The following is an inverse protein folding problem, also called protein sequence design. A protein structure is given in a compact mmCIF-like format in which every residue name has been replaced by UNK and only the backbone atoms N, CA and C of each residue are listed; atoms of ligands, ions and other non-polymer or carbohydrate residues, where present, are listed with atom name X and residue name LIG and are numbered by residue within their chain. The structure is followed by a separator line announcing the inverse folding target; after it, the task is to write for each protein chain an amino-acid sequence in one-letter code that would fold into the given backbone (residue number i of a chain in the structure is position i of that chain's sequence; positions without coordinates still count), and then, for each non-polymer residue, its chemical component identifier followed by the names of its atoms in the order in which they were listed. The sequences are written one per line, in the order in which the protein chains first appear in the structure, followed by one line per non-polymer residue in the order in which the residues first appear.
data_IF_803845694141
#
_entry.id   IF_803845694141
#
_cell.length_a   1.000
_cell.length_b   1.000
_cell.length_c   1.000
_cell.angle_alpha   90.00
_cell.angle_beta   90.00
_cell.angle_gamma   90.00
#
_symmetry.space_group_name_H-M   'P 1'
#
loop_
_entity.id
_entity.type
_entity.pdbx_description
1 polymer ?
#
# COMPACT_ATOMS: atom_id res chain seq x y z
N UNK A 1 -1.88 -12.10 -18.96
CA UNK A 1 -1.57 -10.76 -20.38
C UNK A 1 -0.47 -9.96 -19.35
N UNK A 2 0.31 -9.31 -19.79
CA UNK A 2 0.96 -8.76 -19.30
C UNK A 2 0.24 -7.37 -19.22
N UNK A 3 0.45 -6.50 -18.12
CA UNK A 3 -0.68 -5.26 -18.56
C UNK A 3 0.10 -3.99 -18.99
N UNK A 4 -0.69 -3.69 -20.34
CA UNK A 4 0.37 -2.61 -21.28
C UNK A 4 -0.43 -1.29 -21.06
N UNK A 5 0.28 -0.39 -20.92
CA UNK A 5 0.22 1.32 -20.27
C UNK A 5 -1.13 1.39 -21.20
N UNK A 6 -1.34 0.89 -22.29
CA UNK A 6 -3.06 1.29 -23.09
C UNK A 6 -4.21 0.16 -22.07
N UNK A 7 -4.08 -0.72 -21.57
CA UNK A 7 -4.96 -1.73 -20.82
C UNK A 7 -4.89 -0.46 -19.61
N UNK A 8 -4.33 -0.44 -18.49
CA UNK A 8 -4.16 0.39 -17.47
C UNK A 8 -4.67 1.96 -18.02
N UNK A 9 -4.21 2.66 -19.03
CA UNK A 9 -5.07 3.94 -19.28
C UNK A 9 -6.46 4.08 -19.11
N UNK A 10 -6.98 2.76 -19.77
CA UNK A 10 -8.27 2.24 -20.04
C UNK A 10 -9.27 2.25 -19.05
N UNK A 11 -8.58 1.08 -18.16
CA UNK A 11 -9.05 0.80 -16.22
C UNK A 11 -9.35 1.77 -15.74
N UNK A 12 -7.92 3.10 -15.86
CA UNK A 12 -8.11 3.98 -14.90
C UNK A 12 -9.72 4.98 -15.51
N UNK A 13 -9.50 5.08 -16.78
CA UNK A 13 -10.83 5.75 -16.95
C UNK A 13 -12.15 5.32 -16.79
N UNK A 14 -11.95 4.12 -16.90
CA UNK A 14 -13.23 2.86 -16.80
C UNK A 14 -13.72 3.39 -15.17
N UNK A 15 -12.27 3.38 -13.99
CA UNK A 15 -12.62 3.51 -12.79
C UNK A 15 -13.25 4.64 -12.60
N UNK A 16 -12.63 5.80 -13.08
CA UNK A 16 -13.16 7.17 -12.94
C UNK A 16 -15.03 7.16 -13.31
N UNK A 17 -15.14 6.56 -14.67
CA UNK A 17 -16.77 7.10 -14.61
C UNK A 17 -17.02 5.80 -13.21
N UNK A 18 -16.68 4.71 -13.09
CA UNK A 18 -17.65 4.28 -11.88
C UNK A 18 -17.60 4.89 -10.25
N UNK A 19 -16.65 5.79 -10.21
CA UNK A 19 -16.50 6.73 -9.10
C UNK A 19 -17.46 7.70 -9.10
N UNK A 20 -18.10 8.33 -10.45
CA UNK A 20 -18.75 9.12 -10.56
C UNK A 20 -20.39 8.60 -10.89
N UNK A 21 -20.59 7.08 -11.11
CA UNK A 21 -21.67 6.71 -11.45
C UNK A 21 -22.00 7.12 -12.85
N UNK A 22 -20.97 7.40 -13.63
CA UNK A 22 -21.72 7.14 -15.23
C UNK A 22 -21.47 6.08 -15.73
N UNK A 23 -22.05 6.11 -16.73
CA UNK A 23 -22.48 4.66 -17.91
C UNK A 23 -20.84 4.58 -18.55
N UNK A 24 -20.89 3.15 -18.17
CA UNK A 24 -19.51 2.35 -19.22
C UNK A 24 -18.38 2.82 -17.84
N UNK A 25 -18.93 2.94 -16.66
CA UNK A 25 -18.08 2.84 -15.28
C UNK A 25 -17.86 1.48 -14.84
N UNK A 26 -16.44 1.04 -14.30
CA UNK A 26 -16.53 -0.36 -14.23
C UNK A 26 -15.17 0.16 -12.92
N UNK A 27 -15.73 -0.78 -11.79
CA UNK A 27 -14.15 -0.65 -10.53
C UNK A 27 -12.90 -1.27 -11.53
N UNK A 28 -11.94 -0.63 -11.02
CA UNK A 28 -10.48 -0.77 -11.66
C UNK A 28 -10.06 -2.35 -11.08
N UNK A 29 -10.01 -3.51 -11.40
CA UNK A 29 -9.04 -4.69 -10.83
C UNK A 29 -7.38 -4.63 -11.59
N UNK A 30 -6.92 -4.37 -10.76
CA UNK A 30 -5.64 -4.46 -11.47
C UNK A 30 -4.62 -4.97 -10.12
N UNK A 31 -4.76 -6.24 -9.49
CA UNK A 31 -4.52 -6.96 -8.51
C UNK A 31 -3.36 -7.68 -9.38
N UNK A 32 -2.26 -7.50 -8.71
CA UNK A 32 -0.79 -9.02 -9.33
C UNK A 32 0.12 -7.89 -10.14
N UNK A 33 -0.65 -6.55 -11.01
CA UNK A 33 -0.23 -6.17 -11.95
C UNK A 33 1.31 -5.62 -11.94
N UNK A 34 1.89 -4.74 -12.38
CA UNK A 34 3.40 -4.12 -12.24
C UNK A 34 2.99 -2.65 -13.26
N UNK A 35 3.39 -1.30 -12.68
CA UNK A 35 3.38 -0.14 -13.37
C UNK A 35 4.55 0.98 -12.45
N UNK A 36 5.32 0.13 -12.04
CA UNK A 36 6.67 0.06 -11.48
C UNK A 36 7.18 1.31 -12.29
N UNK A 37 7.76 2.40 -12.02
CA UNK A 37 8.57 3.82 -12.42
C UNK A 37 7.53 4.93 -12.90
N UNK A 38 6.65 4.56 -13.03
CA UNK A 38 5.15 5.39 -14.01
C UNK A 38 4.35 6.64 -13.09
N UNK A 39 4.17 7.78 -13.97
CA UNK A 39 3.98 8.97 -13.37
C UNK A 39 2.33 9.15 -12.89
N UNK A 40 1.74 8.82 -11.75
CA UNK A 40 0.63 8.17 -11.39
C UNK A 40 -0.32 9.25 -10.42
N UNK A 41 0.61 10.59 -10.16
CA UNK A 41 0.61 11.75 -9.43
C UNK A 41 -1.17 12.01 -9.45
N UNK A 42 -1.68 12.50 -8.54
CA UNK A 42 -3.36 12.95 -8.50
C UNK A 42 -4.15 11.77 -9.01
N UNK A 43 -3.92 10.62 -9.45
CA UNK A 43 -5.31 9.21 -9.83
C UNK A 43 -5.71 9.15 -8.47
N UNK A 44 -7.20 9.24 -9.09
CA UNK A 44 -7.62 8.24 -7.65
C UNK A 44 -8.46 6.91 -8.24
N UNK A 45 -7.94 6.25 -7.04
CA UNK A 45 -7.36 4.99 -6.87
C UNK A 45 -8.74 4.78 -5.80
N UNK A 46 -9.79 5.06 -5.03
CA UNK A 46 -10.34 4.98 -3.96
C UNK A 46 -11.34 3.84 -4.21
N UNK A 47 -11.33 2.95 -3.75
CA UNK A 47 -11.88 1.56 -3.36
C UNK A 47 -11.57 0.44 -4.93
N UNK A 48 -10.34 0.71 -5.40
CA UNK A 48 -9.91 0.14 -6.49
C UNK A 48 -9.67 -1.40 -5.53
N UNK A 49 -9.10 -2.35 -6.75
CA UNK A 49 -8.86 -3.53 -6.35
C UNK A 49 -7.31 -3.64 -6.78
N UNK A 50 -6.32 -3.75 -5.78
CA UNK A 50 -4.96 -3.47 -6.55
C UNK A 50 -3.92 -4.87 -5.35
N UNK A 51 -4.75 -5.76 -4.60
CA UNK A 51 -4.03 -6.34 -3.88
C UNK A 51 -2.50 -7.21 -5.13
N UNK A 52 -1.25 -7.08 -4.19
CA UNK A 52 -0.28 -7.47 -4.84
C UNK A 52 0.56 -6.82 -5.82
N UNK A 53 -0.42 -5.46 -6.39
CA UNK A 53 0.21 -4.15 -7.23
C UNK A 53 1.51 -3.89 -7.08
N UNK A 54 2.27 -3.82 -7.98
CA UNK A 54 4.21 -3.16 -7.97
C UNK A 54 3.92 -1.90 -8.10
N UNK A 55 3.40 -0.63 -7.50
CA UNK A 55 4.18 0.68 -7.72
C UNK A 55 5.22 0.92 -7.17
N UNK A 56 6.43 0.33 -7.60
CA UNK A 56 7.64 0.67 -7.10
C UNK A 56 8.24 1.79 -7.78
N UNK A 57 8.99 2.28 -7.28
CA UNK A 57 9.60 3.65 -8.12
C UNK A 57 8.25 4.28 -8.24
N UNK A 58 7.39 4.34 -8.43
CA UNK A 58 6.21 5.23 -8.87
C UNK A 58 6.48 7.02 -8.66
N UNK A 59 5.87 7.30 -9.34
CA UNK A 59 5.64 9.03 -8.67
C UNK A 59 4.21 9.19 -8.42
N UNK A 60 3.33 8.77 -7.11
CA UNK A 60 2.13 9.27 -6.61
C UNK A 60 1.56 9.88 -5.79
N UNK A 61 2.22 11.15 -5.83
CA UNK A 61 2.55 12.59 -5.13
C UNK A 61 0.92 13.07 -5.30
N UNK A 62 0.00 12.56 -4.18
CA UNK A 62 -1.28 13.44 -3.92
C UNK A 62 -2.44 12.38 -4.47
N UNK A 63 -2.03 10.94 -4.76
CA UNK A 63 -3.11 10.14 -5.32
C UNK A 63 -3.49 9.95 -3.76
N UNK A 64 -5.02 9.25 -4.67
CA UNK A 64 -6.02 8.79 -3.49
C UNK A 64 -6.43 7.68 -3.78
N UNK A 65 -5.75 6.57 -2.58
CA UNK A 65 -6.60 5.31 -2.35
C UNK A 65 -7.28 5.20 -0.74
N UNK A 66 -8.56 5.43 -0.82
CA UNK A 66 -9.29 5.98 -0.18
C UNK A 66 -9.83 4.19 0.13
N UNK A 67 -9.97 3.52 0.56
CA UNK A 67 -10.67 2.55 1.12
C UNK A 67 -10.30 1.30 -0.03
N UNK A 68 -8.84 1.34 -0.73
CA UNK A 68 -8.49 0.55 -1.49
C UNK A 68 -7.87 -0.64 -1.27
N UNK A 69 -7.88 -1.78 -2.03
CA UNK A 69 -7.22 -3.49 -1.43
C UNK A 69 -6.10 -3.15 -2.36
N UNK A 70 -4.98 -2.40 -1.41
CA UNK A 70 -3.84 -2.70 -1.18
C UNK A 70 -3.36 -4.19 -0.65
N UNK A 71 -3.57 -5.23 -0.27
CA UNK A 71 -3.06 -6.15 0.34
C UNK A 71 -1.54 -6.72 -0.58
N UNK A 72 -0.56 -6.78 0.16
CA UNK A 72 0.71 -6.72 -0.35
C UNK A 72 1.29 -6.29 -1.45
N UNK A 73 1.04 -4.82 -1.26
CA UNK A 73 1.44 -3.98 -2.79
C UNK A 73 2.84 -3.77 -2.30
N UNK A 74 3.54 -3.20 -3.11
CA UNK A 74 4.86 -2.82 -3.07
C UNK A 74 5.13 -1.35 -3.66
N UNK A 75 5.20 -0.55 -2.60
CA UNK A 75 5.95 1.10 -3.10
C UNK A 75 7.02 1.08 -2.61
N UNK A 76 7.91 0.70 -2.53
CA UNK A 76 9.26 0.32 -2.61
C UNK A 76 10.10 2.04 -3.75
N UNK A 77 10.97 2.46 -2.98
CA UNK A 77 11.32 3.91 -3.29
C UNK A 77 9.75 4.81 -4.01
N UNK A 78 8.62 4.41 -4.01
CA UNK A 78 8.19 5.32 -4.29
C UNK A 78 7.73 6.82 -4.01
N UNK A 79 7.40 7.66 -4.44
CA UNK A 79 6.90 9.27 -4.20
C UNK A 79 5.36 9.07 -3.86
N UNK A 80 4.88 9.50 -2.39
CA UNK A 80 3.52 8.97 -2.02
C UNK A 80 3.37 10.15 -1.24
N UNK A 81 4.18 11.54 -1.24
CA UNK A 81 3.79 12.71 -0.62
C UNK A 81 2.39 13.17 -1.12
N UNK A 82 1.85 13.43 0.30
CA UNK A 82 0.46 13.93 0.57
C UNK A 82 -0.99 13.13 -0.10
N UNK A 83 -0.16 11.72 -0.34
CA UNK A 83 -1.08 10.57 -0.75
C UNK A 83 -2.39 10.18 0.46
N UNK A 84 -3.17 10.01 -0.16
CA UNK A 84 -4.59 9.24 0.53
C UNK A 84 -4.85 7.95 0.95
N UNK A 85 -4.62 7.17 1.94
CA UNK A 85 -5.12 5.99 2.05
C UNK A 85 -5.78 5.45 3.05
N UNK A 86 -6.23 6.77 3.68
CA UNK A 86 -7.68 6.78 4.22
C UNK A 86 -8.63 5.21 4.19
N UNK A 87 -8.53 4.46 5.28
CA UNK A 87 -9.52 3.34 5.67
C UNK A 87 -8.70 1.96 4.38
N UNK A 88 -7.69 2.04 3.60
CA UNK A 88 -7.36 1.41 3.07
C UNK A 88 -6.33 0.11 3.45
N UNK A 89 -6.60 -1.29 2.94
CA UNK A 89 -5.83 -2.57 3.43
C UNK A 89 -4.25 -2.64 3.24
N UNK A 90 -3.66 -1.92 3.38
CA UNK A 90 -2.06 -1.91 3.41
C UNK A 90 -1.39 -3.55 4.20
N UNK A 91 -2.25 -4.51 4.59
CA UNK A 91 -2.04 -5.76 5.04
C UNK A 91 -0.67 -6.39 4.01
N UNK A 92 0.35 -6.49 4.62
CA UNK A 92 1.67 -7.13 3.79
C UNK A 92 2.49 -6.54 2.84
N UNK A 93 2.06 -4.96 3.00
CA UNK A 93 2.28 -4.22 1.79
C UNK A 93 4.16 -3.41 2.05
N UNK A 94 4.66 -3.16 1.26
CA UNK A 94 6.23 -2.75 1.15
C UNK A 94 6.39 -1.31 1.02
N UNK A 95 6.96 -0.62 2.29
CA UNK A 95 7.02 0.96 1.42
C UNK A 95 9.09 1.24 1.64
N UNK A 96 10.11 0.07 1.11
CA UNK A 96 11.57 0.25 1.91
C UNK A 96 11.40 1.69 0.81
N UNK A 97 12.10 2.49 1.35
CA UNK A 97 12.87 4.18 1.23
C UNK A 97 11.60 4.33 0.24
N UNK A 98 10.01 4.66 0.52
CA UNK A 98 9.31 5.27 -0.04
C UNK A 98 8.78 6.78 0.62
N UNK A 99 8.69 7.74 0.01
CA UNK A 99 8.47 8.60 0.66
C UNK A 99 6.90 9.11 0.72
N UNK A 100 6.57 9.09 2.20
CA UNK A 100 5.14 9.70 2.64
C UNK A 100 5.03 10.80 3.56
N UNK A 101 5.78 11.36 2.85
CA UNK A 101 5.95 13.18 3.46
C UNK A 101 4.33 13.33 3.27
N UNK A 102 3.52 13.99 4.63
CA UNK A 102 2.29 14.37 4.87
C UNK A 102 1.57 13.54 4.61
N UNK A 103 1.67 12.14 3.95
CA UNK A 103 0.47 11.21 3.54
C UNK A 103 -0.71 10.79 5.09
N UNK A 104 -1.60 10.78 4.30
CA UNK A 104 -2.77 10.66 5.30
C UNK A 104 -3.02 8.77 5.34
N UNK A 105 -2.95 8.37 6.20
CA UNK A 105 -2.96 7.45 6.58
C UNK A 105 -4.08 7.09 7.69
N UNK A 106 -5.27 8.11 7.89
CA UNK A 106 -5.92 7.59 8.91
C UNK A 106 -6.84 6.17 8.75
N UNK A 107 -6.92 5.25 9.96
CA UNK A 107 -8.07 4.56 10.09
C UNK A 107 -6.92 3.01 9.09
N UNK A 108 -5.99 3.42 8.80
CA UNK A 108 -5.58 2.34 7.90
C UNK A 108 -5.41 1.33 8.64
N UNK A 109 -5.21 -0.02 7.81
CA UNK A 109 -4.56 -1.08 7.96
C UNK A 109 -2.98 -1.74 7.58
N UNK A 110 -1.81 -1.53 8.34
CA UNK A 110 -0.70 -1.81 8.23
C UNK A 110 -0.13 -3.03 8.88
N UNK A 111 -1.55 -3.74 9.43
CA UNK A 111 -0.80 -5.29 10.05
C UNK A 111 0.02 -6.07 9.17
N UNK A 112 0.47 -7.26 9.73
CA UNK A 112 1.04 -8.61 9.21
C UNK A 112 0.06 -8.81 8.01
N UNK A 113 0.24 -9.57 6.78
CA UNK A 113 -1.03 -9.66 6.23
C UNK A 113 -0.07 -12.09 5.78
N UNK A 114 -1.16 -12.34 5.95
CA UNK A 114 -0.57 -14.08 4.88
C UNK A 114 -0.98 -13.86 3.52
N UNK A 115 -0.03 -14.76 2.56
CA UNK A 115 -0.44 -15.00 1.69
C UNK A 115 -0.24 -16.22 0.94
N UNK A 116 -1.31 -16.55 0.82
CA UNK A 116 -1.23 -18.09 0.14
C UNK A 116 0.07 -18.45 -0.86
N UNK A 117 1.09 -18.80 -0.25
CA UNK A 117 1.93 -18.69 -1.87
C UNK A 117 1.74 -19.72 -2.84
N UNK A 118 1.16 -19.77 -4.05
CA UNK A 118 1.04 -20.25 -5.19
C UNK A 118 2.67 -20.18 -5.24
N UNK A 119 3.05 -21.34 -4.72
CA UNK A 119 4.45 -21.93 -5.62
C UNK A 119 4.49 -22.16 -7.14
N UNK A 120 4.79 -21.64 -8.10
CA UNK A 120 5.19 -21.55 -9.83
C UNK A 120 5.07 -22.84 -10.06
N UNK A 121 5.64 -23.73 -9.08
CA UNK A 121 6.03 -25.41 -10.16
C UNK A 121 5.05 -26.53 -9.66
N UNK A 122 4.28 -26.75 -9.33
CA UNK A 122 3.23 -27.35 -9.51
C UNK A 122 2.35 -27.65 -10.86
N UNK A 123 2.96 -27.97 -12.24
CA UNK A 123 1.46 -28.98 -12.63
C UNK A 123 1.61 -30.52 -12.05
N UNK A 124 2.00 -31.03 -11.81
CA UNK A 124 1.56 -32.55 -10.79
C UNK A 124 2.05 -32.16 -9.44
N UNK A 125 1.06 -32.04 -8.43
CA UNK A 125 0.76 -32.75 -7.53
C UNK A 125 -0.73 -32.11 -6.36
N UNK A 126 -1.56 -33.35 -6.56
CA UNK A 126 -2.76 -32.63 -5.45
C UNK A 126 -2.70 -33.42 -4.42
N UNK A 127 -1.27 -33.03 -3.91
CA UNK A 127 -1.48 -32.70 -2.18
C UNK A 127 -1.36 -31.03 -1.69
N UNK A 128 -2.78 -30.97 -1.44
CA UNK A 128 -3.12 -30.29 -0.56
C UNK A 128 -2.86 -29.98 0.92
N UNK A 129 -1.55 -30.53 1.44
CA UNK A 129 -0.84 -30.51 2.46
C UNK A 129 0.13 -29.46 2.48
N UNK A 130 0.42 -28.85 1.71
CA UNK A 130 1.72 -27.37 2.10
C UNK A 130 1.37 -26.54 1.46
N UNK A 131 0.42 -25.77 1.66
CA UNK A 131 0.44 -24.21 1.52
C UNK A 131 1.16 -23.77 2.13
N UNK A 132 2.43 -23.48 2.07
CA UNK A 132 3.38 -22.64 3.54
C UNK A 132 2.81 -21.37 3.02
N UNK A 133 1.74 -20.72 4.21
CA UNK A 133 1.46 -19.51 4.79
C UNK A 133 2.57 -18.60 4.67
N UNK A 134 2.77 -17.82 3.60
CA UNK A 134 4.16 -16.78 4.28
C UNK A 134 3.33 -15.61 4.79
N UNK A 135 3.64 -15.40 5.89
CA UNK A 135 3.59 -14.20 6.68
C UNK A 135 4.51 -12.83 6.23
N UNK A 136 3.65 -11.51 5.35
CA UNK A 136 4.33 -10.68 5.18
C UNK A 136 3.88 -9.72 6.01
N UNK A 137 5.29 -9.56 6.88
CA UNK A 137 5.50 -8.35 7.55
C UNK A 137 5.17 -7.36 6.64
N UNK A 138 4.55 -5.90 7.03
CA UNK A 138 4.42 -5.04 6.72
C UNK A 138 6.23 -3.88 6.72
N UNK A 139 6.38 -3.22 5.97
CA UNK A 139 8.12 -2.93 6.01
C UNK A 139 8.11 -1.52 5.40
N UNK A 140 8.27 -0.57 6.37
CA UNK A 140 8.77 0.79 6.39
C UNK A 140 9.88 1.61 6.56
N UNK A 141 10.85 0.68 6.21
CA UNK A 141 12.01 0.14 6.64
C UNK A 141 12.52 1.65 5.87
N UNK A 142 13.51 2.65 6.95
CA UNK A 142 13.75 3.80 5.63
C UNK A 142 12.80 4.68 5.30
N UNK A 143 11.66 4.73 5.60
CA UNK A 143 10.85 5.02 4.64
C UNK A 143 10.54 6.76 5.34
N UNK A 144 9.90 8.08 4.27
CA UNK A 144 10.15 8.91 5.01
C UNK A 144 8.69 9.21 5.59
N UNK A 145 8.10 9.33 7.11
CA UNK A 145 6.79 9.71 7.33
C UNK A 145 6.57 10.93 8.07
N UNK A 146 7.34 11.58 7.87
CA UNK A 146 7.78 13.11 8.73
C UNK A 146 5.95 13.65 8.39
N UNK A 147 5.33 14.18 9.24
CA UNK A 147 4.25 14.80 8.99
C UNK A 147 3.00 13.85 8.45
N UNK A 148 3.24 12.78 8.62
CA UNK A 148 2.06 11.89 7.99
C UNK A 148 1.05 12.17 9.18
N UNK A 149 -0.33 11.30 8.83
CA UNK A 149 -1.41 11.67 9.81
C UNK A 149 -1.84 10.19 9.60
N UNK A 150 -1.50 9.13 11.06
CA UNK A 150 -1.52 8.10 11.47
C UNK A 150 -2.77 7.58 12.62
N UNK A 151 -3.54 8.73 12.51
CA UNK A 151 -4.64 8.27 13.43
C UNK A 151 -5.22 6.98 13.28
N UNK A 152 -5.48 6.69 14.57
CA UNK A 152 -6.21 5.52 14.37
C UNK A 152 -5.71 4.24 13.65
N UNK A 153 -4.47 3.93 13.13
CA UNK A 153 -4.01 3.26 11.99
C UNK A 153 -3.79 1.89 12.81
N UNK A 154 -3.83 0.83 12.40
CA UNK A 154 -3.37 -0.57 12.84
C UNK A 154 -2.20 -1.05 12.41
N UNK A 155 -1.02 -0.41 12.99
CA UNK A 155 0.18 -0.76 12.78
C UNK A 155 0.99 -1.98 13.21
N UNK A 156 0.34 -2.67 14.19
CA UNK A 156 0.86 -3.93 14.95
C UNK A 156 1.44 -4.81 13.73
N UNK A 157 2.88 -5.27 14.54
CA UNK A 157 3.69 -5.81 13.94
C UNK A 157 4.40 -5.50 12.88
N UNK A 158 4.59 -4.68 12.40
CA UNK A 158 5.15 -3.54 11.37
C UNK A 158 6.44 -3.37 12.20
N UNK A 159 7.80 -3.41 10.27
CA UNK A 159 8.71 -3.13 10.50
C UNK A 159 9.32 -1.17 10.29
N UNK A 160 9.12 -0.95 11.31
CA UNK A 160 9.56 0.76 10.66
C UNK A 160 11.13 1.02 11.20
N UNK A 161 12.16 -0.02 11.29
CA UNK A 161 13.02 0.36 11.65
C UNK A 161 13.82 1.86 10.93
N UNK A 162 14.65 2.34 10.82
CA UNK A 162 15.18 3.91 10.49
C UNK A 162 14.47 4.23 10.56
N UNK A 163 12.98 4.38 9.84
CA UNK A 163 11.62 5.27 9.57
C UNK A 163 11.98 6.79 10.03
N UNK A 164 11.66 8.18 9.19
CA UNK A 164 11.49 8.95 10.07
C UNK A 164 10.10 9.23 10.61
N UNK A 165 9.80 9.28 11.12
CA UNK A 165 8.18 9.77 12.21
C UNK A 165 8.39 11.25 12.37
N UNK A 166 9.39 12.39 12.01
CA UNK A 166 9.33 13.52 12.61
C UNK A 166 7.80 14.24 12.36
N UNK A 167 7.03 14.67 13.70
CA UNK A 167 5.88 15.60 13.45
C UNK A 167 4.99 14.31 13.02
N UNK A 168 4.85 13.08 12.90
CA UNK A 168 4.08 12.27 13.21
C UNK A 168 2.84 12.46 13.82
N UNK A 169 1.43 12.08 13.44
CA UNK A 169 0.62 12.12 14.43
C UNK A 169 -0.06 10.42 14.68
N UNK A 170 0.36 10.19 15.52
CA UNK A 170 -0.14 8.84 15.67
C UNK A 170 -0.99 8.11 17.12
N UNK A 171 -1.78 9.53 16.98
CA UNK A 171 -3.13 9.68 18.08
C UNK A 171 -3.71 8.05 17.86
N UNK A 172 -3.77 7.41 18.86
CA UNK A 172 -4.93 6.41 18.98
C UNK A 172 -4.56 5.05 18.06
N UNK A 173 -2.99 5.28 17.50
CA UNK A 173 -2.35 4.28 16.54
C UNK A 173 -2.13 3.14 17.77
N UNK A 174 -1.96 1.88 16.79
CA UNK A 174 -1.92 0.87 17.64
C UNK A 174 -0.51 0.14 17.11
N UNK A 175 0.38 0.35 17.60
CA UNK A 175 2.02 0.17 17.15
C UNK A 175 2.60 -1.65 17.81
N UNK A 176 1.86 -2.53 18.89
CA UNK A 176 2.42 -3.29 19.70
C UNK A 176 2.83 -4.21 18.98
N UNK A 177 4.20 -4.56 18.92
CA UNK A 177 4.76 -5.39 18.79
C UNK A 177 5.69 -5.10 17.01
N UNK A 178 5.55 -3.77 16.95
CA UNK A 178 6.38 -3.32 15.61
C UNK A 178 7.97 -2.60 16.16
N UNK A 179 8.56 -2.91 15.55
CA UNK A 179 10.03 -2.51 15.50
C UNK A 179 9.88 -1.21 15.46
N UNK A 180 10.49 0.04 16.15
CA UNK A 180 10.79 1.71 16.18
C UNK A 180 12.30 1.30 16.04
N UNK A 181 13.05 0.78 16.05
CA UNK A 181 14.53 0.83 15.70
C UNK A 181 15.18 1.71 15.17
N UNK A 182 15.90 2.58 15.57
CA UNK A 182 16.56 3.58 14.84
C UNK A 182 15.77 5.39 14.33
N UNK A 183 14.21 5.23 14.83
CA UNK A 183 13.59 5.85 13.69
C UNK A 183 13.67 7.05 14.26
N UNK A 184 13.75 8.11 14.00
CA UNK A 184 13.40 9.69 14.58
C UNK A 184 11.73 10.13 15.03
N UNK A 185 11.48 10.08 15.95
CA UNK A 185 10.36 10.58 16.81
C UNK A 185 10.25 12.04 16.93
N UNK A 186 10.80 12.67 16.55
CA UNK A 186 11.23 14.22 17.28
C UNK A 186 9.75 14.55 16.91
N UNK A 187 8.77 15.00 17.57
CA UNK A 187 7.74 15.82 17.45
C UNK A 187 6.62 15.21 17.25
N UNK A 188 6.49 13.96 17.33
CA UNK A 188 5.94 12.90 17.19
C UNK A 188 4.33 13.06 18.22
N UNK A 189 3.79 12.78 17.80
CA UNK A 189 2.11 12.55 18.68
C UNK A 189 1.28 11.58 18.84
N UNK A 190 1.44 11.04 19.99
CA UNK A 190 1.50 9.31 20.44
C UNK A 190 -0.01 9.18 20.89
#
# INVERSE_FOLDING_TARGET
MSLTTQIFVEAVKAHQLWLNNKPGGKRANLSYETVSGLKLAGLNFSRAKMSGMDFSKCNLVGANFTEADLFGADFSYADLTKANFTEADLRGAQFFNANLTEANLHKVDLRHGEVLAVTSDDHQAHDKRKEKTRERQVRMVASNLSEAAMVNAAVSQADLTGANLHNVNLTGANLSKSSLMDCDLTGANL
#
